data_IF_596295215463
#
_entry.id   IF_596295215463
#
_cell.length_a   1.000
_cell.length_b   1.000
_cell.length_c   1.000
_cell.angle_alpha   90.00
_cell.angle_beta   90.00
_cell.angle_gamma   90.00
#
_symmetry.space_group_name_H-M   'P 1'
#
loop_
_entity.id
_entity.type
_entity.pdbx_description
1 polymer ?
#
# COMPACT_ATOMS: atom_id res chain seq x y z
N UNK A 1 0.33 4.52 -14.56
CA UNK A 1 -0.03 3.46 -13.58
C UNK A 1 0.17 2.04 -13.06
N UNK A 2 0.63 1.26 -14.19
CA UNK A 2 1.48 0.03 -13.45
C UNK A 2 1.76 0.28 -12.42
N UNK A 3 3.76 1.30 -12.06
CA UNK A 3 4.58 0.64 -10.87
C UNK A 3 3.29 1.20 -9.63
N UNK A 4 2.25 2.24 -9.43
CA UNK A 4 1.62 2.09 -8.66
C UNK A 4 0.56 1.35 -7.90
N UNK A 5 0.12 0.12 -9.10
CA UNK A 5 -0.39 -1.29 -8.72
C UNK A 5 0.34 -1.97 -7.91
N UNK A 6 1.98 -1.77 -8.89
CA UNK A 6 2.83 -2.62 -8.49
C UNK A 6 3.10 -2.34 -6.88
N UNK A 7 3.21 -1.36 -6.38
CA UNK A 7 3.17 -0.77 -4.85
C UNK A 7 2.72 -1.17 -4.19
N UNK A 8 1.53 -1.42 -3.90
CA UNK A 8 0.46 -1.59 -3.71
C UNK A 8 -0.11 -3.18 -3.21
N UNK A 9 0.74 -3.83 -4.53
CA UNK A 9 0.97 -5.13 -4.47
C UNK A 9 2.22 -5.71 -3.61
N UNK A 10 3.00 -4.96 -3.36
CA UNK A 10 3.87 -5.09 -3.07
C UNK A 10 4.04 -5.07 -1.33
N UNK A 11 3.15 -3.47 -0.90
CA UNK A 11 3.16 -3.73 0.62
C UNK A 11 1.86 -4.56 1.12
N UNK A 12 0.57 -5.06 0.12
CA UNK A 12 0.06 -6.06 0.64
C UNK A 12 0.63 -7.70 0.59
N UNK A 13 1.54 -7.94 0.33
CA UNK A 13 2.91 -9.19 0.34
C UNK A 13 2.74 -8.93 1.75
N UNK A 14 3.79 -7.60 1.96
CA UNK A 14 4.45 -7.57 3.54
C UNK A 14 3.22 -7.50 4.24
N UNK A 15 2.26 -7.14 3.97
CA UNK A 15 1.16 -6.77 5.33
C UNK A 15 0.91 -8.61 5.35
N UNK A 16 0.50 -9.45 4.40
CA UNK A 16 0.37 -11.08 4.44
C UNK A 16 1.48 -11.47 5.13
N UNK A 17 2.54 -11.79 4.67
CA UNK A 17 3.46 -12.45 5.28
C UNK A 17 4.02 -12.14 6.74
N UNK A 18 3.96 -11.13 7.52
CA UNK A 18 3.94 -10.30 8.61
C UNK A 18 2.83 -11.12 9.78
N UNK A 19 1.62 -11.23 9.17
CA UNK A 19 0.68 -11.70 9.43
C UNK A 19 0.61 -13.11 9.51
N UNK A 20 1.04 -13.87 8.63
CA UNK A 20 0.96 -15.15 8.76
C UNK A 20 2.37 -15.57 9.65
N UNK A 21 3.57 -14.68 10.03
CA UNK A 21 4.55 -14.94 10.34
C UNK A 21 4.24 -14.74 12.19
N UNK A 22 3.21 -13.68 12.62
CA UNK A 22 2.62 -13.57 13.41
C UNK A 22 2.12 -14.64 14.08
N UNK A 23 1.20 -15.16 13.20
CA UNK A 23 0.29 -16.15 13.75
C UNK A 23 0.76 -17.68 13.64
N UNK A 24 2.03 -18.13 13.22
CA UNK A 24 3.15 -19.09 13.51
C UNK A 24 4.19 -18.66 14.60
N UNK A 25 3.86 -17.53 14.84
CA UNK A 25 4.97 -17.43 16.42
C UNK A 25 3.99 -17.55 17.52
N UNK A 26 2.13 -17.63 17.02
CA UNK A 26 2.29 -18.31 18.42
C UNK A 26 1.31 -19.99 19.09
N UNK A 27 2.00 -20.35 17.49
CA UNK A 27 2.18 -21.92 17.74
C UNK A 27 3.67 -22.23 18.40
N UNK A 28 3.72 -23.21 19.57
CA UNK A 28 4.56 -23.42 20.06
C UNK A 28 5.72 -24.42 19.41
N UNK A 29 6.79 -24.35 20.11
CA UNK A 29 7.72 -24.80 19.07
C UNK A 29 7.94 -24.34 17.88
N UNK A 30 7.45 -23.26 17.33
CA UNK A 30 7.67 -22.68 16.09
C UNK A 30 8.51 -21.60 15.92
N UNK A 31 8.57 -20.95 17.01
CA UNK A 31 9.72 -20.17 17.39
C UNK A 31 11.51 -20.69 17.61
N UNK A 32 11.46 -21.61 18.14
CA UNK A 32 12.42 -22.30 18.62
C UNK A 32 12.96 -23.22 17.21
N UNK A 33 12.26 -22.89 16.42
CA UNK A 33 12.41 -23.77 15.18
C UNK A 33 12.99 -22.45 14.22
N UNK A 34 12.33 -22.02 13.53
CA UNK A 34 12.66 -20.34 13.34
C UNK A 34 14.10 -19.56 13.81
N UNK A 35 14.52 -19.87 14.98
CA UNK A 35 15.30 -19.28 15.33
C UNK A 35 16.59 -20.28 15.49
N UNK A 36 16.56 -21.87 15.48
CA UNK A 36 17.36 -22.23 14.59
C UNK A 36 17.59 -22.36 13.51
N UNK A 37 17.25 -22.57 12.80
CA UNK A 37 16.86 -22.24 11.14
C UNK A 37 17.61 -20.67 10.57
N UNK A 38 17.03 -20.01 11.20
CA UNK A 38 17.91 -18.30 11.02
C UNK A 38 19.28 -17.99 11.41
N UNK A 39 19.44 -18.88 12.21
CA UNK A 39 21.08 -18.36 13.08
C UNK A 39 21.21 -17.16 13.86
N UNK A 40 19.80 -16.94 13.95
CA UNK A 40 19.73 -15.89 14.96
C UNK A 40 19.77 -15.92 16.53
N UNK A 41 20.31 -15.33 17.27
CA UNK A 41 20.73 -15.26 18.61
C UNK A 41 19.77 -14.75 19.21
N UNK A 42 19.09 -14.41 18.58
CA UNK A 42 17.78 -13.10 19.40
C UNK A 42 16.80 -14.10 20.09
N UNK A 43 17.40 -13.53 21.78
CA UNK A 43 16.30 -14.15 22.75
C UNK A 43 14.58 -14.08 22.40
N UNK A 44 13.82 -14.91 22.50
CA UNK A 44 12.32 -14.95 22.87
C UNK A 44 11.44 -14.01 22.13
N UNK A 45 11.77 -13.07 21.32
CA UNK A 45 10.80 -11.85 20.72
C UNK A 45 11.31 -11.58 19.25
N UNK A 46 12.08 -12.34 18.88
CA UNK A 46 12.76 -12.21 17.39
C UNK A 46 11.89 -12.20 15.98
N UNK A 47 10.90 -13.38 16.17
CA UNK A 47 9.92 -13.73 15.53
C UNK A 47 8.50 -12.93 15.48
N UNK A 48 8.42 -12.57 16.98
CA UNK A 48 6.87 -11.52 17.12
C UNK A 48 7.28 -9.98 16.32
N UNK A 49 8.81 -9.47 16.82
CA UNK A 49 9.09 -7.94 16.16
C UNK A 49 9.12 -7.85 15.05
N UNK A 50 9.44 -8.90 14.07
CA UNK A 50 9.39 -9.15 12.70
C UNK A 50 7.88 -9.22 12.40
N UNK A 51 7.17 -9.97 12.64
CA UNK A 51 6.17 -10.41 12.30
C UNK A 51 5.42 -8.47 12.27
N UNK A 52 5.17 -7.57 13.77
CA UNK A 52 4.46 -6.31 14.32
C UNK A 52 5.43 -4.96 12.90
N UNK A 53 6.63 -5.55 12.84
CA UNK A 53 7.26 -4.23 11.60
C UNK A 53 7.08 -4.83 10.56
N UNK A 54 6.59 -5.71 10.01
CA UNK A 54 5.64 -5.92 8.96
C UNK A 54 4.66 -5.94 8.59
N UNK A 55 3.55 -5.53 9.58
CA UNK A 55 2.49 -5.24 9.57
C UNK A 55 1.96 -4.00 9.59
N UNK A 56 3.01 -3.31 10.50
CA UNK A 56 3.42 -1.85 10.59
C UNK A 56 3.49 -1.12 9.26
N UNK A 57 4.79 -1.58 8.97
CA UNK A 57 5.29 -1.40 7.25
C UNK A 57 4.09 -1.59 6.02
N UNK A 58 3.13 -2.72 6.03
CA UNK A 58 2.50 -3.17 5.16
C UNK A 58 1.25 -1.97 5.36
N UNK A 59 0.58 -1.98 6.34
CA UNK A 59 -0.28 -0.53 6.69
C UNK A 59 0.48 0.85 6.31
N UNK A 60 1.11 0.93 6.24
CA UNK A 60 1.55 2.34 6.45
C UNK A 60 1.74 2.54 4.77
N UNK A 61 2.67 1.71 4.14
CA UNK A 61 2.90 1.43 2.64
C UNK A 61 1.49 1.79 1.93
N UNK A 62 0.48 1.03 2.01
CA UNK A 62 -0.75 1.39 1.64
C UNK A 62 -1.51 1.95 2.05
N UNK A 63 -1.40 3.14 2.92
CA UNK A 63 -2.09 3.84 3.31
C UNK A 63 -1.51 5.45 2.57
N UNK A 64 -0.47 5.13 2.60
CA UNK A 64 0.65 6.25 1.87
C UNK A 64 0.52 6.49 0.48
N UNK A 65 -0.01 5.12 -0.51
CA UNK A 65 -0.34 4.55 -1.92
C UNK A 65 -1.70 5.01 -2.34
N UNK A 66 -2.65 4.80 -1.18
CA UNK A 66 -3.63 5.37 -1.03
C UNK A 66 -4.10 6.69 -1.42
N UNK A 67 -3.38 7.47 -0.48
CA UNK A 67 -3.44 9.02 -0.49
C UNK A 67 -2.76 9.65 -1.92
N UNK A 68 -1.53 9.10 -2.40
CA UNK A 68 -1.00 9.34 -3.48
C UNK A 68 -2.03 9.21 -5.00
N UNK A 69 -2.65 8.10 -4.91
CA UNK A 69 -3.74 7.57 -5.87
C UNK A 69 -4.73 8.71 -5.59
N UNK A 70 -5.27 8.77 -4.60
CA UNK A 70 -6.72 10.38 -4.45
C UNK A 70 -6.05 11.04 -5.22
N UNK A 71 -4.77 12.17 -4.79
CA UNK A 71 -4.25 13.09 -5.49
C UNK A 71 -3.85 12.92 -6.77
N UNK A 72 -4.06 11.98 -7.63
CA UNK A 72 -3.88 11.90 -8.98
C UNK A 72 -5.05 11.42 -9.59
N UNK A 73 -6.28 11.16 -8.87
CA UNK A 73 -7.98 11.11 -9.35
C UNK A 73 -7.91 12.39 -9.04
N UNK A 74 -7.76 13.49 -8.26
CA UNK A 74 -8.33 14.65 -7.93
C UNK A 74 -7.83 15.13 -9.07
N UNK A 75 -6.45 15.59 -9.52
CA UNK A 75 -5.99 16.34 -10.71
C UNK A 75 -6.76 15.77 -12.14
N UNK A 76 -7.08 14.09 -12.41
CA UNK A 76 -7.34 14.25 -13.76
C UNK A 76 -9.07 14.78 -13.26
N UNK A 77 -9.88 15.03 -12.57
CA UNK A 77 -10.76 14.88 -12.41
C UNK A 77 -11.05 16.60 -12.63
N UNK A 78 -10.11 17.50 -12.13
CA UNK A 78 -10.04 18.94 -12.39
C UNK A 78 -9.66 19.23 -13.55
N UNK A 79 -8.80 18.80 -14.18
CA UNK A 79 -8.12 18.68 -15.52
C UNK A 79 -9.35 18.22 -16.80
N UNK A 80 -10.49 17.33 -16.48
CA UNK A 80 -11.49 16.84 -17.23
C UNK A 80 -12.67 17.78 -16.95
N UNK A 81 -13.07 18.24 -16.10
CA UNK A 81 -13.64 19.49 -15.60
C UNK A 81 -13.12 20.84 -16.22
N UNK A 82 -12.39 21.46 -16.23
CA UNK A 82 -11.48 22.24 -17.41
C UNK A 82 -11.71 22.26 -18.70
N UNK A 83 -11.64 20.93 -18.90
CA UNK A 83 -12.23 20.72 -20.52
C UNK A 83 -13.07 20.24 -20.93
N UNK A 84 -14.19 20.15 -19.72
CA UNK A 84 -15.71 20.58 -20.35
C UNK A 84 -15.95 22.49 -20.38
N UNK A 85 -15.32 22.71 -18.96
CA UNK A 85 -15.42 24.33 -19.02
C UNK A 85 -15.43 25.19 -19.99
N UNK A 86 -13.79 24.65 -20.75
CA UNK A 86 -13.96 25.62 -22.29
C UNK A 86 -14.67 25.17 -23.62
N UNK A 87 -14.87 23.47 -23.54
CA UNK A 87 -15.51 23.35 -24.52
C UNK A 87 -17.17 24.20 -24.75
N UNK A 88 -17.37 24.05 -23.57
CA UNK A 88 -18.92 24.99 -23.22
C UNK A 88 -18.72 26.55 -23.32
N UNK A 89 -17.93 27.08 -23.40
CA UNK A 89 -17.52 28.11 -23.70
C UNK A 89 -16.94 28.48 -25.33
N UNK A 90 -16.31 27.69 -26.29
CA UNK A 90 -16.79 27.44 -27.32
C UNK A 90 -17.95 27.36 -27.76
N UNK A 91 -18.85 26.35 -27.77
CA UNK A 91 -20.11 26.09 -28.22
C UNK A 91 -20.83 27.12 -28.04
N UNK A 92 -20.82 28.02 -26.57
CA UNK A 92 -21.33 29.12 -26.50
C UNK A 92 -21.26 30.73 -27.45
N UNK A 93 -19.96 30.46 -27.69
CA UNK A 93 -19.59 31.45 -28.83
C UNK A 93 -19.63 31.15 -30.31
N UNK A 94 -19.87 30.03 -30.10
CA UNK A 94 -20.73 29.57 -31.57
C UNK A 94 -22.46 29.55 -32.06
N UNK A 95 -22.75 29.92 -31.04
CA UNK A 95 -23.91 30.31 -30.59
C UNK A 95 -24.34 31.65 -31.06
N UNK A 96 -23.77 32.29 -30.30
CA UNK A 96 -23.60 33.82 -30.36
C UNK A 96 -23.59 34.83 -31.93
N UNK A 97 -23.30 33.69 -32.69
CA UNK A 97 -22.63 34.39 -34.28
C UNK A 97 -23.37 33.73 -35.24
#
# INVERSE_FOLDING_TARGET
MGKRIVLTVLWTILLIVGLTIGILALVPNVQTAIQNASGAVAGGAFAPSIAVALVLLGLWGIAANNRNLKHAVDIISEADRARKETIQLESTRYMQK
#
